data_IF_316574519144
#
_entry.id   IF_316574519144
#
_cell.length_a   1.000
_cell.length_b   1.000
_cell.length_c   1.000
_cell.angle_alpha   90.00
_cell.angle_beta   90.00
_cell.angle_gamma   90.00
#
_symmetry.space_group_name_H-M   'P 1'
#
loop_
_entity.id
_entity.type
_entity.pdbx_description
1 polymer ?
#
# COMPACT_ATOMS: atom_id res chain seq x y z
N UNK A 1 23.56 1.71 -23.88
CA UNK A 1 24.18 1.48 -22.70
C UNK A 1 23.68 1.61 -21.48
N UNK A 2 23.71 0.20 -21.26
CA UNK A 2 23.50 0.16 -19.46
C UNK A 2 24.06 0.49 -19.03
N UNK A 3 23.55 1.68 -18.32
CA UNK A 3 24.81 2.11 -16.95
C UNK A 3 24.71 0.90 -15.53
N UNK A 4 26.06 0.33 -15.84
CA UNK A 4 26.30 -0.98 -14.78
C UNK A 4 26.21 -0.15 -13.63
N UNK A 5 26.48 0.62 -13.47
CA UNK A 5 26.67 1.05 -11.75
C UNK A 5 25.68 1.71 -10.67
N UNK A 6 24.57 1.20 -10.76
CA UNK A 6 23.74 2.23 -9.77
C UNK A 6 23.62 0.86 -8.96
N UNK A 7 23.10 -0.10 -9.21
CA UNK A 7 22.24 -1.10 -8.22
C UNK A 7 23.61 -2.46 -8.31
N UNK A 8 24.71 -2.61 -8.41
CA UNK A 8 25.52 -3.76 -8.48
C UNK A 8 25.84 -4.13 -7.02
N UNK A 9 25.61 -5.49 -6.93
CA UNK A 9 25.30 -6.16 -5.50
C UNK A 9 23.73 -5.68 -4.94
N UNK A 10 22.68 -5.21 -5.40
CA UNK A 10 21.87 -5.08 -4.87
C UNK A 10 20.65 -6.33 -5.24
N UNK A 11 19.66 -6.84 -4.68
CA UNK A 11 18.37 -7.23 -5.08
C UNK A 11 17.29 -6.80 -5.29
N UNK A 12 16.47 -6.56 -5.94
CA UNK A 12 15.28 -5.57 -5.90
C UNK A 12 14.67 -5.99 -7.78
N UNK A 13 13.74 -5.25 -7.53
CA UNK A 13 12.68 -4.72 -9.12
C UNK A 13 13.43 -3.24 -9.70
N UNK A 14 13.85 -3.37 -11.13
CA UNK A 14 13.97 -2.35 -11.69
C UNK A 14 12.70 -2.26 -12.29
N UNK A 15 12.44 -0.63 -12.22
CA UNK A 15 11.13 -0.24 -13.24
C UNK A 15 11.49 0.62 -14.13
N UNK A 16 11.42 0.02 -15.42
CA UNK A 16 11.49 0.32 -17.03
C UNK A 16 10.78 1.24 -17.22
N UNK A 17 10.41 2.50 -17.94
CA UNK A 17 9.96 3.46 -19.08
C UNK A 17 10.45 3.08 -20.62
N UNK A 18 9.57 2.18 -21.17
CA UNK A 18 10.36 2.48 -23.11
C UNK A 18 9.52 3.08 -23.90
N UNK A 19 10.56 4.23 -24.06
CA UNK A 19 9.76 5.07 -24.95
C UNK A 19 9.84 4.87 -26.55
N UNK A 20 8.55 4.44 -27.25
CA UNK A 20 8.94 3.89 -28.76
C UNK A 20 9.16 4.41 -29.82
N UNK A 21 8.88 6.44 -29.09
CA UNK A 21 9.62 7.20 -29.61
C UNK A 21 11.30 7.30 -30.00
N UNK A 22 11.65 7.63 -29.41
CA UNK A 22 12.92 7.62 -28.97
C UNK A 22 13.48 6.38 -29.32
N UNK A 23 13.27 5.45 -28.71
CA UNK A 23 13.60 4.03 -28.92
C UNK A 23 14.55 4.13 -27.46
N UNK A 24 14.24 4.72 -26.28
CA UNK A 24 15.19 4.93 -25.20
C UNK A 24 14.24 4.12 -24.10
N UNK A 25 15.10 3.33 -22.93
CA UNK A 25 14.98 2.71 -21.77
C UNK A 25 15.92 3.80 -20.75
N UNK A 26 14.77 4.20 -20.04
CA UNK A 26 14.70 4.80 -18.99
C UNK A 26 14.71 4.15 -17.83
N UNK A 27 15.58 4.20 -16.36
CA UNK A 27 15.15 3.54 -15.57
C UNK A 27 14.06 4.32 -14.60
N UNK A 28 13.15 3.95 -13.84
CA UNK A 28 12.05 5.10 -13.24
C UNK A 28 12.34 5.12 -12.00
N UNK A 29 12.66 3.79 -11.42
CA UNK A 29 12.59 3.37 -9.77
C UNK A 29 13.17 1.76 -9.47
N UNK A 30 13.52 2.04 -8.21
CA UNK A 30 14.26 0.83 -8.22
C UNK A 30 13.50 0.42 -6.80
N UNK A 31 13.19 -0.75 -6.48
CA UNK A 31 12.68 -1.07 -5.43
C UNK A 31 13.66 -2.57 -4.73
N UNK A 32 13.78 -2.51 -3.27
CA UNK A 32 15.05 -3.32 -2.78
C UNK A 32 14.39 -4.21 -2.70
N UNK A 33 14.26 -5.70 -2.40
CA UNK A 33 14.05 -6.70 -2.22
C UNK A 33 15.23 -7.89 -1.70
N UNK A 34 14.74 -8.34 -0.66
CA UNK A 34 15.59 -9.58 0.24
C UNK A 34 15.15 -11.07 -0.13
N UNK A 35 14.09 -10.52 -1.07
CA UNK A 35 13.14 -12.20 -1.83
C UNK A 35 14.02 -12.89 -2.82
N UNK A 36 13.65 -14.00 -2.72
CA UNK A 36 13.91 -14.96 -4.37
C UNK A 36 13.34 -14.05 -5.49
N UNK A 37 13.79 -14.41 -6.75
CA UNK A 37 13.31 -14.05 -7.74
C UNK A 37 11.96 -14.40 -7.82
N UNK A 38 11.60 -15.85 -7.93
CA UNK A 38 10.54 -16.29 -8.25
C UNK A 38 9.42 -15.68 -6.72
N UNK A 39 9.14 -15.54 -5.84
CA UNK A 39 8.55 -15.02 -4.87
C UNK A 39 8.56 -13.56 -5.18
N UNK A 40 9.37 -12.73 -5.34
CA UNK A 40 8.79 -11.28 -6.02
C UNK A 40 8.28 -10.99 -7.21
N UNK A 41 8.49 -12.38 -8.12
CA UNK A 41 7.75 -12.15 -9.60
C UNK A 41 6.41 -12.58 -9.37
N UNK A 42 5.61 -13.50 -8.14
CA UNK A 42 4.50 -13.75 -7.57
C UNK A 42 3.88 -12.91 -7.24
N UNK A 43 4.37 -12.12 -6.47
CA UNK A 43 3.92 -10.68 -5.51
C UNK A 43 3.88 -9.61 -6.35
N UNK A 44 4.70 -9.69 -7.17
CA UNK A 44 4.38 -8.28 -8.30
C UNK A 44 3.19 -8.74 -9.28
N UNK A 45 2.55 -9.60 -9.38
CA UNK A 45 1.44 -10.40 -9.92
C UNK A 45 0.26 -10.09 -9.57
N UNK A 46 0.23 -10.12 -7.98
CA UNK A 46 -0.39 -9.61 -7.29
C UNK A 46 -1.44 -8.53 -7.41
N UNK A 47 -0.36 -7.33 -7.50
CA UNK A 47 -0.59 -5.54 -7.47
C UNK A 47 -0.20 -4.91 -8.66
N UNK A 48 0.04 -5.32 -9.99
CA UNK A 48 0.64 -3.78 -10.46
C UNK A 48 -0.48 -3.06 -11.53
N UNK A 49 -0.59 -2.02 -10.96
CA UNK A 49 -1.59 -0.90 -12.06
C UNK A 49 -0.67 0.45 -12.95
N UNK A 50 -0.72 0.05 -13.65
CA UNK A 50 -0.22 1.68 -14.46
C UNK A 50 -1.78 2.87 -14.74
N UNK A 51 -1.73 3.83 -14.74
CA UNK A 51 -2.57 4.99 -14.60
C UNK A 51 -2.26 5.80 -15.26
N UNK A 52 -2.43 5.63 -16.51
CA UNK A 52 -2.02 6.17 -18.10
C UNK A 52 -2.29 7.66 -18.18
N UNK A 53 -3.28 7.53 -17.09
CA UNK A 53 -3.89 9.45 -17.57
C UNK A 53 -2.89 10.42 -16.91
N UNK A 54 -2.40 10.01 -15.49
CA UNK A 54 -1.52 10.20 -14.34
C UNK A 54 -0.17 9.72 -14.56
N UNK A 55 -0.19 9.39 -15.43
CA UNK A 55 1.53 8.42 -14.97
C UNK A 55 1.95 7.66 -13.89
N UNK A 56 1.22 7.40 -13.27
CA UNK A 56 1.16 6.78 -11.99
C UNK A 56 1.52 5.44 -11.97
N UNK A 57 2.33 4.56 -11.59
CA UNK A 57 2.29 3.33 -11.56
C UNK A 57 2.43 2.92 -9.99
N UNK A 58 1.63 1.88 -9.83
CA UNK A 58 1.04 1.16 -8.36
C UNK A 58 1.44 0.05 -8.12
N UNK A 59 2.45 -0.14 -7.17
CA UNK A 59 3.34 -1.63 -7.25
C UNK A 59 3.24 -1.98 -6.08
N UNK A 60 2.74 -3.39 -5.28
CA UNK A 60 2.79 -3.87 -4.14
C UNK A 60 4.08 -4.86 -4.39
N UNK A 61 4.87 -4.34 -3.21
CA UNK A 61 5.87 -5.10 -3.26
C UNK A 61 6.66 -5.70 -2.12
N UNK A 62 6.85 -6.82 -1.16
CA UNK A 62 7.34 -7.51 -0.30
C UNK A 62 6.58 -6.95 0.93
N UNK A 63 4.85 -6.59 0.74
CA UNK A 63 3.90 -6.26 1.76
C UNK A 63 4.23 -4.53 2.04
N UNK A 64 4.90 -3.69 0.78
CA UNK A 64 4.98 -2.55 0.64
C UNK A 64 4.01 -1.79 -0.47
N UNK A 65 3.27 -0.95 -0.43
CA UNK A 65 2.71 -0.27 -1.55
C UNK A 65 3.43 0.93 -1.79
N UNK A 66 3.73 0.33 -2.97
CA UNK A 66 4.63 2.00 -3.35
C UNK A 66 3.70 2.68 -4.71
N UNK A 67 3.64 4.24 -4.84
CA UNK A 67 3.36 5.44 -5.63
C UNK A 67 4.34 5.57 -6.35
N UNK A 68 4.35 5.57 -7.96
CA UNK A 68 5.64 5.52 -8.23
C UNK A 68 5.04 6.80 -9.48
N UNK A 69 5.40 8.21 -9.86
CA UNK A 69 5.47 9.02 -10.13
C UNK A 69 6.05 9.15 -11.60
N UNK A 70 6.03 8.64 -12.89
CA UNK A 70 7.15 8.15 -13.86
C UNK A 70 7.22 9.63 -14.21
N UNK A 71 6.74 10.82 -14.45
CA UNK A 71 6.88 12.09 -15.07
C UNK A 71 8.39 12.81 -14.08
N UNK A 72 8.44 12.47 -12.64
CA UNK A 72 9.03 13.32 -12.01
C UNK A 72 9.98 11.90 -11.15
N UNK A 73 9.89 10.92 -11.87
CA UNK A 73 10.98 10.02 -10.89
C UNK A 73 10.82 10.13 -9.12
N UNK A 74 9.45 10.14 -8.85
CA UNK A 74 9.18 10.35 -7.50
C UNK A 74 8.57 8.53 -6.81
N UNK A 75 9.30 8.20 -5.80
CA UNK A 75 8.35 6.92 -5.56
C UNK A 75 7.68 7.29 -4.29
N UNK A 76 6.40 7.23 -3.83
CA UNK A 76 6.23 7.27 -1.92
C UNK A 76 5.65 5.86 -2.03
N UNK A 77 5.69 5.95 -0.86
CA UNK A 77 4.88 4.57 -0.02
C UNK A 77 3.83 5.35 0.48
N UNK A 78 2.73 4.30 0.31
CA UNK A 78 1.50 4.43 0.73
C UNK A 78 1.27 3.51 1.13
N UNK A 79 1.89 2.37 2.35
CA UNK A 79 1.88 1.50 2.92
C UNK A 79 3.14 0.21 3.24
N UNK A 80 3.01 -0.38 4.34
CA UNK A 80 4.21 -0.93 4.92
C UNK A 80 3.93 -2.01 5.46
N UNK A 81 4.60 -3.18 5.40
CA UNK A 81 4.22 -4.40 6.27
C UNK A 81 2.90 -4.93 6.18
N UNK A 82 2.51 -4.65 4.77
CA UNK A 82 1.25 -5.26 4.14
C UNK A 82 1.33 -7.17 4.41
N UNK A 83 0.36 -7.82 4.84
CA UNK A 83 0.50 -9.47 4.58
C UNK A 83 -1.25 -9.37 4.00
N UNK A 84 -1.05 -10.66 3.05
CA UNK A 84 -2.07 -10.99 2.06
C UNK A 84 -3.47 -10.86 2.41
N UNK A 85 -3.58 -10.79 4.42
CA UNK A 85 -5.07 -10.74 4.59
C UNK A 85 -5.29 -9.20 4.73
N UNK A 86 -4.37 -8.27 4.57
CA UNK A 86 -4.64 -6.92 4.72
C UNK A 86 -4.87 -6.14 3.44
N UNK A 87 -4.86 -6.54 2.97
CA UNK A 87 -5.56 -5.81 1.38
C UNK A 87 -6.28 -6.85 0.20
N UNK A 88 -7.09 -6.28 -0.20
CA UNK A 88 -8.19 -6.29 -1.66
C UNK A 88 -7.57 -5.30 -3.07
N UNK A 89 -7.94 -6.34 -3.70
CA UNK A 89 -7.63 -5.45 -4.85
C UNK A 89 -9.24 -6.39 -6.04
N UNK A 90 -9.87 -5.29 -6.56
CA UNK A 90 -10.53 -5.57 -7.31
C UNK A 90 -10.21 -6.58 -8.74
N UNK A 91 -11.71 -6.91 -9.28
CA UNK A 91 -10.97 -7.95 -10.18
C UNK A 91 -10.64 -7.06 -11.55
N UNK A 92 -10.84 -5.88 -11.99
CA UNK A 92 -10.57 -4.83 -12.70
C UNK A 92 -9.45 -4.44 -12.15
N UNK A 93 -9.07 -4.66 -11.40
CA UNK A 93 -7.76 -4.01 -11.31
C UNK A 93 -7.77 -2.16 -10.76
N UNK A 94 -8.74 -2.15 -10.63
CA UNK A 94 -8.91 -0.34 -10.34
C UNK A 94 -8.94 0.21 -8.97
N UNK A 95 -9.72 -0.65 -7.73
CA UNK A 95 -9.67 -0.55 -6.99
C UNK A 95 -9.00 -1.56 -5.77
N UNK A 96 -8.34 -0.59 -4.94
CA UNK A 96 -7.77 -1.68 -4.04
C UNK A 96 -8.11 -0.87 -2.16
N UNK A 97 -7.79 -1.36 -1.71
CA UNK A 97 -8.46 -1.42 -0.27
C UNK A 97 -7.01 -2.36 0.49
N UNK A 98 -6.84 -1.58 1.60
CA UNK A 98 -5.50 -1.80 2.30
C UNK A 98 -5.82 -1.07 4.22
N UNK A 99 -5.08 -2.28 4.88
CA UNK A 99 -5.41 -1.98 6.19
C UNK A 99 -4.04 -0.73 6.52
N UNK A 100 -4.76 0.09 7.57
CA UNK A 100 -3.99 1.06 7.53
C UNK A 100 -3.92 1.45 9.81
N UNK A 101 -2.81 1.74 10.03
CA UNK A 101 -2.64 2.27 10.86
C UNK A 101 -3.90 3.34 11.41
N UNK A 102 -4.75 3.73 11.99
CA UNK A 102 -5.82 4.92 12.04
C UNK A 102 -4.61 5.93 12.33
N UNK A 103 -4.66 6.67 11.43
CA UNK A 103 -4.09 7.89 11.58
C UNK A 103 -5.07 9.37 11.81
N UNK A 104 -5.09 9.83 12.56
CA UNK A 104 -5.54 10.62 12.72
C UNK A 104 -5.46 12.29 12.08
N UNK A 105 -4.97 12.55 10.37
CA UNK A 105 -4.79 13.12 9.73
C UNK A 105 -5.17 14.18 10.22
N UNK A 106 -4.94 15.23 11.24
CA UNK A 106 -4.81 16.61 11.66
C UNK A 106 -5.45 17.49 9.81
N UNK A 107 -6.26 17.45 9.68
CA UNK A 107 -6.36 18.88 8.47
C UNK A 107 -5.34 19.49 9.08
N UNK A 108 -4.02 19.80 8.51
CA UNK A 108 -3.10 21.09 8.49
C UNK A 108 -3.80 22.89 8.48
N UNK A 109 -3.42 22.68 9.39
CA UNK A 109 -4.25 24.97 9.72
C UNK A 109 -3.90 24.96 10.92
N UNK A 110 -2.09 25.39 10.35
CA UNK A 110 -1.04 26.46 10.97
C UNK A 110 -0.92 26.27 12.89
N UNK A 111 -0.22 26.36 12.93
CA UNK A 111 0.51 27.21 13.91
C UNK A 111 1.08 26.52 15.04
N UNK A 112 2.40 26.44 15.74
CA UNK A 112 3.49 26.70 16.58
C UNK A 112 3.16 26.11 17.85
N UNK A 113 3.74 25.75 18.53
CA UNK A 113 4.34 25.68 19.80
C UNK A 113 4.31 24.19 20.93
N UNK A 114 5.91 23.73 21.15
CA UNK A 114 5.51 22.87 21.98
C UNK A 114 5.59 21.79 22.25
N UNK A 115 6.81 20.97 22.91
CA UNK A 115 7.20 19.89 24.04
C UNK A 115 6.41 19.50 25.07
N UNK A 116 5.77 17.91 24.65
CA UNK A 116 5.06 17.31 25.56
C UNK A 116 5.39 15.64 26.06
N UNK A 117 6.86 15.44 26.12
CA UNK A 117 6.65 13.77 26.30
C UNK A 117 6.06 13.01 27.47
N UNK A 118 4.71 12.75 26.98
CA UNK A 118 4.47 11.49 28.01
C UNK A 118 3.68 10.15 26.85
N UNK A 119 4.51 8.90 27.02
CA UNK A 119 3.67 7.39 26.56
C UNK A 119 2.43 7.55 26.86
N UNK A 120 1.76 7.40 26.18
CA UNK A 120 0.40 7.44 25.54
C UNK A 120 0.65 6.04 24.72
N UNK A 121 0.21 4.54 25.09
CA UNK A 121 0.01 3.30 23.98
C UNK A 121 -1.24 3.83 23.42
N UNK A 122 -1.61 4.83 22.77
CA UNK A 122 -2.70 5.23 21.82
C UNK A 122 -2.99 3.95 21.07
N UNK A 123 -4.08 3.00 21.39
CA UNK A 123 -4.24 1.96 20.54
C UNK A 123 -4.93 2.41 19.47
N UNK A 124 -4.37 3.39 17.88
CA UNK A 124 -4.73 3.75 17.13
C UNK A 124 -5.75 2.58 16.67
N UNK A 125 -7.16 2.64 16.66
CA UNK A 125 -7.52 1.87 15.81
C UNK A 125 -7.20 1.57 14.31
N UNK A 126 -7.33 0.26 13.88
CA UNK A 126 -7.39 -0.26 12.78
C UNK A 126 -8.54 0.75 11.97
N UNK A 127 -7.39 0.84 10.55
CA UNK A 127 -8.53 1.93 9.31
C UNK A 127 -8.14 0.80 8.48
N UNK A 128 -9.04 1.06 7.19
CA UNK A 128 -8.96 0.65 5.72
C UNK A 128 -9.10 1.68 5.01
N UNK A 129 -7.86 2.24 4.24
CA UNK A 129 -8.16 2.95 2.93
C UNK A 129 -8.57 2.10 1.73
N UNK A 130 -9.56 2.69 1.10
CA UNK A 130 -9.96 2.49 0.32
C UNK A 130 -9.56 3.07 -1.16
N UNK A 131 -9.02 2.83 -2.01
CA UNK A 131 -8.12 3.78 -3.31
C UNK A 131 -8.85 3.35 -4.66
N UNK A 132 -9.31 4.50 -5.49
CA UNK A 132 -9.48 4.49 -6.94
C UNK A 132 -8.15 4.78 -7.50
N UNK A 133 -7.19 3.47 -7.81
CA UNK A 133 -6.38 3.78 -8.67
C UNK A 133 -5.77 4.77 -9.99
N UNK A 134 -7.40 4.44 -10.82
CA UNK A 134 -7.64 5.34 -11.52
C UNK A 134 -7.41 6.96 -11.75
N UNK A 135 -8.59 7.17 -10.82
CA UNK A 135 -8.62 8.44 -10.37
C UNK A 135 -7.75 9.19 -9.26
N UNK A 136 -7.27 8.52 -8.43
CA UNK A 136 -6.16 8.57 -7.09
C UNK A 136 -7.21 8.75 -6.26
N UNK A 137 -8.56 9.10 -6.00
CA UNK A 137 -9.02 9.15 -4.92
C UNK A 137 -9.02 8.45 -3.96
N UNK A 138 -9.36 8.60 -2.62
CA UNK A 138 -9.74 7.62 -1.28
C UNK A 138 -10.69 7.46 -0.27
N UNK A 139 -11.25 6.77 0.11
CA UNK A 139 -12.03 6.64 1.19
C UNK A 139 -11.55 6.33 2.54
N UNK A 140 -11.94 6.67 3.59
CA UNK A 140 -11.08 5.97 4.82
C UNK A 140 -12.77 5.17 5.11
N UNK A 141 -12.41 4.04 5.88
CA UNK A 141 -12.82 3.39 6.65
C UNK A 141 -12.50 3.08 8.49
N UNK A 142 -12.84 3.91 9.04
CA UNK A 142 -11.91 3.93 10.63
C UNK A 142 -13.30 2.95 11.41
N UNK A 143 -11.80 2.23 12.43
CA UNK A 143 -12.33 1.21 13.63
C UNK A 143 -13.02 2.00 14.70
N UNK A 144 -14.51 1.81 15.00
CA UNK A 144 -14.47 2.44 16.35
C UNK A 144 -13.40 1.55 17.86
N UNK A 145 -13.65 2.44 18.75
CA UNK A 145 -13.14 2.00 19.78
C UNK A 145 -12.64 0.65 20.03
N UNK A 146 -11.84 -0.23 20.14
CA UNK A 146 -12.09 -1.45 20.25
C UNK A 146 -12.17 -2.55 19.29
N UNK A 147 -12.51 -1.97 18.25
CA UNK A 147 -12.83 -2.81 16.85
C UNK A 147 -11.58 -2.40 15.87
N UNK A 148 -11.71 -3.60 15.28
CA UNK A 148 -10.79 -3.87 14.11
C UNK A 148 -11.14 -3.85 12.92
N UNK A 149 -10.75 -3.45 12.07
CA UNK A 149 -11.16 -3.56 10.32
C UNK A 149 -10.46 -4.31 9.26
N UNK A 150 -10.87 -5.55 8.81
CA UNK A 150 -10.15 -6.05 7.74
C UNK A 150 -10.95 -6.18 6.29
N UNK A 151 -10.49 -6.05 5.06
CA UNK A 151 -10.55 -6.29 4.39
C UNK A 151 -11.03 -7.39 3.70
N UNK A 152 -11.98 -7.92 3.16
CA UNK A 152 -12.66 -9.14 2.78
C UNK A 152 -12.39 -9.21 0.94
N UNK A 153 -12.65 -8.18 0.27
CA UNK A 153 -12.42 -8.14 -0.95
C UNK A 153 -13.42 -7.04 -1.50
N UNK A 154 -13.49 -7.20 -2.87
CA UNK A 154 -14.66 -6.78 -3.51
C UNK A 154 -15.13 -7.74 -4.57
N UNK A 155 -16.79 -7.52 -4.80
CA UNK A 155 -18.13 -8.34 -5.17
C UNK A 155 -18.84 -7.31 -6.34
N UNK A 156 -18.79 -7.66 -7.28
CA UNK A 156 -19.24 -6.87 -8.40
C UNK A 156 -18.82 -5.24 -8.35
N UNK A 157 -17.69 -4.85 -8.06
CA UNK A 157 -17.48 -3.66 -7.37
C UNK A 157 -17.47 -3.06 -6.10
N UNK A 158 -18.45 -3.55 -5.70
CA UNK A 158 -18.32 -3.30 -4.15
C UNK A 158 -17.11 -3.84 -3.15
N UNK A 159 -16.98 -2.77 -2.49
CA UNK A 159 -16.03 -3.41 -1.31
C UNK A 159 -16.91 -3.97 0.07
N UNK A 160 -16.15 -5.01 0.32
CA UNK A 160 -16.71 -5.72 1.42
C UNK A 160 -15.66 -5.87 2.46
N UNK A 161 -15.55 -6.28 3.88
CA UNK A 161 -15.02 -5.77 4.90
C UNK A 161 -15.37 -6.19 6.15
N UNK A 162 -15.04 -6.48 6.76
CA UNK A 162 -15.31 -7.14 8.41
C UNK A 162 -14.97 -6.18 9.37
N UNK A 163 -15.31 -6.58 10.13
CA UNK A 163 -15.37 -5.75 12.07
C UNK A 163 -15.34 -6.86 12.93
N UNK A 164 -14.50 -6.97 14.05
CA UNK A 164 -13.99 -7.71 14.64
C UNK A 164 -13.69 -6.77 15.90
N UNK A 165 -14.80 -7.21 17.15
CA UNK A 165 -14.21 -6.24 18.57
C UNK A 165 -13.48 -7.70 19.19
N UNK A 166 -12.61 -7.03 20.03
CA UNK A 166 -11.57 -7.21 20.97
C UNK A 166 -12.39 -7.87 22.06
N UNK A 167 -13.62 -7.31 22.07
CA UNK A 167 -14.23 -7.67 23.54
C UNK A 167 -15.05 -9.13 23.15
N UNK A 168 -15.41 -9.52 21.78
CA UNK A 168 -15.70 -10.82 21.80
C UNK A 168 -14.78 -11.97 21.32
N UNK A 169 -13.31 -11.62 21.39
CA UNK A 169 -12.48 -12.65 21.58
C UNK A 169 -13.04 -13.56 23.33
N UNK A 170 -14.12 -14.10 23.23
CA UNK A 170 -14.43 -14.52 24.11
C UNK A 170 -13.50 -16.38 24.22
N UNK A 171 -13.35 -16.89 24.94
CA UNK A 171 -12.49 -18.02 25.63
C UNK A 171 -13.82 -19.16 24.66
N UNK A 172 -13.34 -19.87 23.25
CA UNK A 172 -14.57 -20.48 23.41
C UNK A 172 -14.50 -21.67 24.48
N UNK A 173 -15.65 -22.22 24.98
CA UNK A 173 -15.73 -23.40 26.07
C UNK A 173 -15.03 -24.47 25.52
N UNK A 174 -14.77 -24.50 24.66
CA UNK A 174 -13.56 -25.98 24.63
C UNK A 174 -12.28 -25.34 25.08
N UNK A 175 -11.78 -25.04 26.67
CA UNK A 175 -11.19 -24.89 27.11
C UNK A 175 -9.75 -26.41 26.69
N UNK A 176 -8.56 -25.91 25.88
CA UNK A 176 -7.51 -26.37 25.42
C UNK A 176 -6.72 -25.32 25.08
#
# INVERSE_FOLDING_TARGET
YMNRGYHEGEVGVGIYYFSVDTNAIEEKAFIPSTKSYAIAADELGKMVYYNHDQSMLYVLADGTLYQIDLDNDEQTTLAEGLTEEQYAVSDDGRLMAYQTTGSTEKKQGDSTGENGSNGSTDTAGSAICVMNLRSGDTYMIDAAEGENVLPLGFINGDFVFGKACSADAGVTVAGE
#
